data_IF_246627690605
#
_entry.id   IF_246627690605
#
_cell.length_a   1.000
_cell.length_b   1.000
_cell.length_c   1.000
_cell.angle_alpha   90.00
_cell.angle_beta   90.00
_cell.angle_gamma   90.00
#
_symmetry.space_group_name_H-M   'P 1'
#
loop_
_entity.id
_entity.type
_entity.pdbx_description
1 polymer ?
#
# COMPACT_ATOMS: atom_id res chain seq x y z
N UNK A 1 -7.65 14.97 -0.50
CA UNK A 1 -7.95 14.28 -2.32
C UNK A 1 -8.78 13.07 -1.72
N UNK A 2 -10.03 13.15 -2.17
CA UNK A 2 -10.74 11.84 -1.61
C UNK A 2 -10.47 10.32 -2.49
N UNK A 3 -9.75 9.83 -2.19
CA UNK A 3 -9.80 8.68 -2.87
C UNK A 3 -10.87 7.90 -2.21
N UNK A 4 -11.81 7.81 -3.04
CA UNK A 4 -12.78 6.59 -2.94
C UNK A 4 -12.46 5.05 -3.06
N UNK A 5 -12.43 4.84 -1.66
CA UNK A 5 -12.16 3.21 -0.99
C UNK A 5 -13.94 2.85 -1.29
N UNK A 6 -13.84 1.34 -2.56
CA UNK A 6 -14.75 1.00 -2.29
C UNK A 6 -14.34 -0.50 -2.36
N UNK A 7 -15.69 -1.23 -2.08
CA UNK A 7 -15.20 -3.06 -1.79
C UNK A 7 -14.57 -3.61 -2.75
N UNK A 8 -14.53 -3.76 -4.26
CA UNK A 8 -13.70 -3.72 -5.10
C UNK A 8 -12.10 -3.56 -5.28
N UNK A 9 -12.00 -2.13 -4.89
CA UNK A 9 -10.70 -1.47 -4.82
C UNK A 9 -9.88 -2.41 -3.75
N UNK A 10 -10.57 -2.57 -2.30
CA UNK A 10 -10.12 -3.32 -1.36
C UNK A 10 -9.73 -4.35 -2.14
N UNK A 11 -10.35 -5.82 -2.29
CA UNK A 11 -10.59 -6.93 -2.75
C UNK A 11 -9.45 -6.73 -3.76
N UNK A 12 -9.30 -6.18 -4.77
CA UNK A 12 -8.32 -5.82 -5.76
C UNK A 12 -6.33 -5.56 -5.07
N UNK A 13 -6.44 -4.47 -3.89
CA UNK A 13 -5.56 -4.64 -3.14
C UNK A 13 -5.32 -5.87 -2.78
N UNK A 14 -6.28 -6.61 -1.69
CA UNK A 14 -5.20 -8.09 -0.84
C UNK A 14 -4.98 -9.09 -2.13
N UNK A 15 -5.61 -9.10 -3.31
CA UNK A 15 -5.53 -10.29 -3.90
C UNK A 15 -4.07 -9.95 -4.68
N UNK A 16 -3.04 -8.86 -4.38
CA UNK A 16 -2.00 -8.46 -4.63
C UNK A 16 -0.80 -8.30 -3.31
N UNK A 17 -1.23 -8.95 -2.54
CA UNK A 17 -0.36 -9.57 -1.56
C UNK A 17 -0.45 -10.67 -0.90
N UNK A 18 1.27 -11.26 -0.71
CA UNK A 18 1.31 -12.58 -0.35
C UNK A 18 1.32 -12.26 1.32
N UNK A 19 0.95 -12.83 2.28
CA UNK A 19 0.82 -12.69 3.62
C UNK A 19 1.30 -14.05 4.17
N UNK A 20 2.42 -15.15 3.77
CA UNK A 20 2.49 -16.45 4.21
C UNK A 20 3.60 -16.24 5.02
N UNK A 21 4.14 -15.01 5.25
CA UNK A 21 5.50 -15.05 6.46
C UNK A 21 5.13 -13.53 7.00
N UNK A 22 6.22 -13.15 8.15
CA UNK A 22 6.16 -12.03 8.77
C UNK A 22 5.79 -10.39 7.86
N UNK A 23 5.58 -10.47 6.79
CA UNK A 23 5.97 -9.43 6.39
C UNK A 23 4.27 -9.27 5.37
N UNK A 24 3.57 -8.59 4.92
CA UNK A 24 3.02 -8.72 3.62
C UNK A 24 3.28 -7.88 2.82
N UNK A 25 3.73 -9.00 1.56
CA UNK A 25 4.44 -8.65 0.26
C UNK A 25 3.78 -8.33 -0.57
N UNK A 26 4.21 -7.19 -1.25
CA UNK A 26 3.53 -6.75 -2.48
C UNK A 26 4.10 -7.65 -3.64
N UNK A 27 3.07 -8.45 -4.31
CA UNK A 27 3.65 -9.07 -5.55
C UNK A 27 2.91 -8.33 -6.78
N UNK A 28 2.81 -6.79 -6.60
CA UNK A 28 2.38 -6.92 -8.41
C UNK A 28 3.83 -5.07 -8.82
N UNK A 29 3.28 -4.48 -9.63
CA UNK A 29 3.90 -3.65 -9.50
C UNK A 29 4.57 -2.81 -8.50
N UNK A 30 6.38 -2.82 -9.01
CA UNK A 30 7.17 -2.08 -7.74
C UNK A 30 8.13 -0.81 -8.44
N UNK A 31 8.39 -0.05 -7.98
CA UNK A 31 9.67 0.53 -8.60
C UNK A 31 10.82 -0.06 -8.48
N UNK A 32 12.05 0.58 -8.79
CA UNK A 32 12.99 0.28 -8.69
C UNK A 32 13.72 -0.10 -7.83
N UNK A 33 13.54 0.82 -7.01
CA UNK A 33 13.89 0.65 -5.40
C UNK A 33 13.30 -0.44 -4.44
N UNK A 34 12.54 -1.11 -5.06
CA UNK A 34 11.65 -2.09 -4.25
C UNK A 34 10.36 -1.71 -4.01
N UNK A 35 10.10 -0.49 -3.86
CA UNK A 35 8.75 -0.10 -3.49
C UNK A 35 7.28 -0.56 -4.19
N UNK A 36 6.42 -0.90 -3.70
CA UNK A 36 4.93 -1.13 -4.37
C UNK A 36 4.59 -0.19 -4.67
N UNK A 37 3.84 -0.32 -5.82
CA UNK A 37 2.87 0.85 -6.34
C UNK A 37 1.76 0.20 -6.64
N UNK A 38 0.34 1.02 -6.46
CA UNK A 38 -1.00 0.27 -6.51
C UNK A 38 -1.72 1.91 -7.45
N UNK A 39 -2.26 2.08 -8.15
CA UNK A 39 -2.88 2.03 -9.04
C UNK A 39 -4.87 2.64 -8.38
N UNK A 40 -5.12 3.09 -8.18
CA UNK A 40 -6.73 3.13 -7.79
C UNK A 40 -6.62 4.93 -8.12
N UNK A 41 -8.29 4.67 -8.63
CA UNK A 41 -9.11 5.79 -9.34
C UNK A 41 -8.28 6.43 -10.15
N UNK A 42 -7.42 6.10 -11.28
CA UNK A 42 -6.80 6.39 -12.11
C UNK A 42 -5.46 6.98 -11.67
N UNK A 43 -5.12 6.94 -10.32
CA UNK A 43 -3.68 7.60 -9.84
C UNK A 43 -2.89 6.42 -9.15
N UNK A 44 -1.90 6.32 -9.57
CA UNK A 44 -0.61 5.55 -8.97
C UNK A 44 -0.50 6.15 -7.55
N UNK A 45 -0.24 5.24 -6.45
CA UNK A 45 0.70 5.49 -5.06
C UNK A 45 1.06 4.63 -4.63
N UNK A 46 2.13 5.08 -3.72
CA UNK A 46 2.80 3.70 -2.49
C UNK A 46 1.76 2.88 -1.81
N UNK A 47 1.80 1.19 -2.36
CA UNK A 47 1.32 0.71 -1.64
C UNK A 47 0.99 0.11 -0.27
N UNK A 48 2.11 0.95 0.18
CA UNK A 48 2.77 0.48 1.70
C UNK A 48 1.50 2.28 2.80
N UNK A 49 1.79 3.09 1.33
CA UNK A 49 0.70 4.31 2.13
C UNK A 49 -0.72 3.79 1.70
N UNK A 50 -1.06 2.97 0.73
CA UNK A 50 -2.81 3.19 0.56
C UNK A 50 -3.14 1.82 1.93
N UNK A 51 -1.80 0.99 2.08
CA UNK A 51 -2.08 -0.05 3.17
C UNK A 51 -2.84 0.83 4.59
N UNK A 52 -1.79 2.19 4.66
CA UNK A 52 -1.82 2.43 5.60
C UNK A 52 -2.94 3.59 5.89
N UNK A 53 -3.22 4.37 4.61
CA UNK A 53 -4.87 5.10 4.66
C UNK A 53 -6.33 4.06 4.97
N UNK A 54 -5.92 2.82 4.19
CA UNK A 54 -7.26 1.80 4.84
C UNK A 54 -7.25 1.68 6.10
N UNK A 55 -6.34 1.16 6.77
CA UNK A 55 -6.27 0.85 8.52
C UNK A 55 -6.29 2.07 9.50
N UNK A 56 -5.71 3.09 9.41
CA UNK A 56 -5.39 4.05 10.19
C UNK A 56 -6.17 5.33 9.87
N UNK A 57 -6.41 5.64 8.43
CA UNK A 57 -7.01 6.70 7.83
C UNK A 57 -6.17 8.22 7.74
N UNK A 58 -6.11 8.81 7.37
CA UNK A 58 -5.25 10.27 7.05
C UNK A 58 -4.26 10.17 7.57
N UNK A 59 -3.13 10.50 6.73
CA UNK A 59 -1.56 11.06 7.29
C UNK A 59 -1.59 12.64 7.16
N UNK A 60 -1.38 13.10 8.20
CA UNK A 60 -1.00 14.68 8.76
C UNK A 60 0.03 14.67 7.75
N UNK A 61 0.13 16.16 6.98
CA UNK A 61 0.63 17.32 6.38
C UNK A 61 1.91 17.18 6.62
N UNK A 62 2.77 16.52 5.10
CA UNK A 62 3.87 16.61 5.61
C UNK A 62 4.77 14.96 5.85
N UNK A 63 3.98 14.66 6.91
CA UNK A 63 4.32 13.08 7.17
C UNK A 63 4.53 11.93 5.88
N UNK A 64 5.82 11.49 6.31
CA UNK A 64 5.90 9.65 5.82
C UNK A 64 5.65 9.01 6.27
N UNK A 65 5.54 7.84 5.70
CA UNK A 65 4.77 6.54 5.98
C UNK A 65 6.39 5.81 5.45
N UNK A 66 7.00 5.00 7.05
CA UNK A 66 8.14 4.29 6.44
C UNK A 66 7.49 2.84 7.30
N UNK A 67 8.27 1.94 6.56
CA UNK A 67 7.97 0.47 7.40
C UNK A 67 9.32 -0.24 8.07
N UNK A 68 8.65 -0.34 9.09
CA UNK A 68 9.84 -0.62 10.19
C UNK A 68 10.24 -1.80 10.15
N UNK A 69 10.02 -2.84 8.83
CA UNK A 69 10.68 -4.11 9.17
C UNK A 69 12.02 -3.88 7.73
N UNK A 70 11.95 -3.09 7.61
CA UNK A 70 12.94 -2.19 6.47
C UNK A 70 12.43 -2.72 5.33
N UNK A 71 11.74 -3.73 5.05
CA UNK A 71 11.38 -4.22 3.31
C UNK A 71 10.71 -3.27 2.85
N UNK A 72 11.10 -2.77 1.61
CA UNK A 72 10.71 -1.47 0.80
C UNK A 72 9.04 -2.43 0.21
N UNK A 73 9.32 -3.42 -0.26
CA UNK A 73 7.93 -3.92 -0.68
C UNK A 73 6.56 -4.54 0.41
N UNK A 74 7.19 -4.56 1.65
CA UNK A 74 6.10 -4.68 2.78
C UNK A 74 4.82 -3.93 2.78
N UNK A 75 3.55 -4.73 2.83
CA UNK A 75 2.44 -3.33 2.69
C UNK A 75 1.72 -3.71 3.87
N UNK A 76 2.30 -4.15 5.33
CA UNK A 76 1.40 -4.66 6.52
C UNK A 76 1.08 -2.59 7.09
N UNK A 77 0.36 -2.72 7.52
CA UNK A 77 -0.52 -1.13 8.08
C UNK A 77 0.47 -0.46 8.78
#
# INVERSE_FOLDING_TARGET
MDVIINKETIARFYSKIDANGECHLWTAAKQRQGYGMFSVNGKSMPAHRFSFLLHRGEIGDGLVIHQTCENSACVNP
#
